data_IF_419763053804
#
_entry.id   IF_419763053804
#
_cell.length_a   1.000
_cell.length_b   1.000
_cell.length_c   1.000
_cell.angle_alpha   90.00
_cell.angle_beta   90.00
_cell.angle_gamma   90.00
#
_symmetry.space_group_name_H-M   'P 1'
#
loop_
_entity.id
_entity.type
_entity.pdbx_description
1 polymer ?
#
# COMPACT_ATOMS: atom_id res chain seq x y z
N UNK A 1 0.44 17.12 2.63
CA UNK A 1 1.32 17.49 2.90
C UNK A 1 1.88 16.25 2.97
N UNK A 2 3.11 15.62 2.49
CA UNK A 2 3.40 14.40 3.15
C UNK A 2 3.97 13.96 4.21
N UNK A 3 4.09 13.06 5.02
CA UNK A 3 4.90 13.16 6.32
C UNK A 3 6.02 12.33 6.11
N UNK A 4 7.63 12.91 6.41
CA UNK A 4 8.72 12.64 5.74
C UNK A 4 9.56 12.22 7.44
N UNK A 5 10.10 11.05 7.36
CA UNK A 5 11.35 11.50 8.34
C UNK A 5 12.24 10.41 7.55
N UNK A 6 13.85 11.18 8.18
CA UNK A 6 15.01 10.83 7.27
C UNK A 6 16.07 10.40 8.38
N UNK A 7 16.60 8.91 8.01
CA UNK A 7 17.09 8.39 9.22
C UNK A 7 18.41 8.10 8.38
N UNK A 8 19.66 8.33 8.76
CA UNK A 8 21.08 7.94 8.34
C UNK A 8 21.66 7.24 8.87
N UNK A 9 21.79 6.48 8.21
CA UNK A 9 23.19 5.17 9.19
C UNK A 9 23.92 5.20 7.50
N UNK A 10 25.69 4.97 7.68
CA UNK A 10 26.61 5.11 6.99
C UNK A 10 26.07 5.78 5.27
N UNK A 11 25.73 7.13 5.00
CA UNK A 11 25.41 7.31 4.29
C UNK A 11 24.47 7.53 3.15
N UNK A 12 23.88 6.54 3.02
CA UNK A 12 22.33 6.19 2.29
C UNK A 12 21.21 6.38 3.17
N UNK A 13 20.34 6.97 2.32
CA UNK A 13 19.36 7.49 3.15
C UNK A 13 17.97 6.85 2.44
N UNK A 14 16.97 6.39 3.39
CA UNK A 14 15.89 5.82 2.70
C UNK A 14 14.63 6.98 3.29
N UNK A 15 14.40 7.20 2.02
CA UNK A 15 12.44 8.29 2.27
C UNK A 15 11.42 7.62 2.77
N UNK A 16 11.12 7.59 3.96
CA UNK A 16 9.78 6.85 4.01
C UNK A 16 8.49 8.13 3.37
N UNK A 17 7.79 7.46 2.79
CA UNK A 17 6.32 8.73 2.41
C UNK A 17 5.17 7.29 2.52
N UNK A 18 3.39 7.97 2.00
CA UNK A 18 2.41 8.08 1.79
C UNK A 18 1.66 8.76 1.37
N UNK A 19 0.36 7.85 0.94
CA UNK A 19 -0.18 9.29 0.04
C UNK A 19 0.39 10.35 -0.76
N UNK A 20 1.00 9.67 -1.82
CA UNK A 20 1.20 10.93 -2.96
C UNK A 20 0.13 11.01 -3.68
N UNK A 21 -1.06 10.24 -3.93
CA UNK A 21 -2.58 10.15 -4.13
C UNK A 21 -2.00 10.41 -5.87
N UNK A 22 -1.57 10.19 -6.49
CA UNK A 22 -1.21 10.57 -7.86
C UNK A 22 -0.25 11.41 -8.31
N UNK A 23 0.59 12.43 -7.26
CA UNK A 23 1.71 13.59 -7.66
C UNK A 23 2.57 12.71 -7.30
N UNK A 24 3.09 11.94 -8.37
CA UNK A 24 4.23 11.29 -8.10
C UNK A 24 5.60 11.53 -8.61
N UNK A 25 5.39 13.19 -9.16
CA UNK A 25 6.57 13.69 -9.63
C UNK A 25 7.26 14.69 -7.98
N UNK A 26 6.34 14.21 -6.86
CA UNK A 26 6.63 14.83 -5.81
C UNK A 26 7.74 13.89 -5.19
N UNK A 27 7.83 12.60 -5.42
CA UNK A 27 8.50 11.97 -4.84
C UNK A 27 10.06 12.28 -5.26
N UNK A 28 10.13 12.70 -6.53
CA UNK A 28 11.56 12.95 -6.86
C UNK A 28 12.37 14.66 -6.25
N UNK A 29 10.64 15.25 -5.98
CA UNK A 29 11.26 16.67 -4.95
C UNK A 29 11.66 16.52 -4.13
N UNK A 30 11.24 15.28 -3.21
CA UNK A 30 11.44 14.68 -1.83
C UNK A 30 12.87 14.04 -1.79
N UNK A 31 12.83 13.16 -3.23
CA UNK A 31 14.26 12.31 -3.21
C UNK A 31 15.38 12.94 -3.01
N UNK A 32 15.30 14.51 -3.51
CA UNK A 32 16.39 15.66 -4.08
C UNK A 32 16.61 16.62 -2.56
N UNK A 33 14.87 16.52 -2.20
CA UNK A 33 15.43 17.92 -1.09
C UNK A 33 16.12 17.04 0.49
N UNK A 34 15.79 15.45 0.54
CA UNK A 34 16.44 14.93 1.92
C UNK A 34 17.79 14.14 1.34
N UNK A 35 18.40 14.35 0.01
CA UNK A 35 18.86 13.14 -0.54
C UNK A 35 19.01 11.72 -0.56
N UNK A 36 17.49 11.17 -0.67
CA UNK A 36 17.08 9.38 -0.66
C UNK A 36 17.62 8.69 -1.78
N UNK A 37 18.35 7.88 -1.22
CA UNK A 37 18.77 7.07 -2.29
C UNK A 37 17.31 5.84 -2.66
N UNK A 38 16.91 5.72 -1.60
CA UNK A 38 15.68 4.82 -1.94
C UNK A 38 14.31 5.80 -1.18
N UNK A 39 13.11 5.45 -2.23
CA UNK A 39 11.78 5.68 -1.50
C UNK A 39 11.06 4.10 -0.94
N UNK A 40 10.47 4.49 0.43
CA UNK A 40 9.34 3.29 0.67
C UNK A 40 8.61 3.90 0.80
N UNK A 41 7.31 3.85 -0.13
CA UNK A 41 6.10 4.22 -0.05
C UNK A 41 5.03 3.22 0.45
N UNK A 42 3.87 3.33 1.52
CA UNK A 42 2.90 2.74 1.86
C UNK A 42 1.45 3.30 1.53
N UNK A 43 1.61 3.58 0.30
CA UNK A 43 0.34 2.74 -0.42
C UNK A 43 -0.50 4.27 -0.99
N UNK A 44 -1.45 4.13 -1.21
CA UNK A 44 -1.94 5.26 -2.01
C UNK A 44 -1.68 6.38 -3.03
N UNK A 45 -0.57 5.33 -3.83
CA UNK A 45 0.00 6.25 -4.74
C UNK A 45 -0.39 6.91 -5.95
N UNK A 46 -1.23 6.31 -6.20
CA UNK A 46 -2.35 6.48 -7.73
C UNK A 46 -2.04 6.08 -8.79
N UNK A 47 -2.14 4.85 -8.80
CA UNK A 47 -2.21 3.72 -9.37
C UNK A 47 -3.85 3.57 -10.44
N UNK A 48 -3.96 4.98 -10.91
CA UNK A 48 -5.19 5.47 -11.81
C UNK A 48 -4.41 5.91 -13.10
N UNK A 49 -5.23 5.15 -14.67
CA UNK A 49 -5.19 5.39 -15.87
C UNK A 49 -7.02 5.81 -16.32
N UNK A 50 -6.54 6.64 -17.36
CA UNK A 50 -8.11 6.89 -18.02
C UNK A 50 -8.91 5.84 -18.08
N UNK A 51 -8.13 4.46 -18.13
CA UNK A 51 -9.19 3.40 -18.02
C UNK A 51 -10.00 2.71 -16.62
N UNK A 52 -8.85 3.37 -15.25
CA UNK A 52 -9.71 3.62 -14.44
C UNK A 52 -11.23 3.58 -14.05
N UNK A 53 -11.25 4.84 -14.86
CA UNK A 53 -12.59 5.62 -14.67
C UNK A 53 -13.83 5.00 -14.79
N UNK A 54 -13.72 3.92 -15.73
CA UNK A 54 -15.18 2.70 -15.42
C UNK A 54 -15.02 2.00 -14.62
N UNK A 55 -14.06 1.60 -13.99
CA UNK A 55 -14.06 0.63 -12.82
C UNK A 55 -14.03 1.71 -11.55
N UNK A 56 -13.81 2.52 -11.27
CA UNK A 56 -13.90 3.56 -9.71
C UNK A 56 -15.21 3.79 -9.71
N UNK A 57 -15.68 3.20 -8.34
CA UNK A 57 -17.25 3.70 -7.56
C UNK A 57 -16.98 5.20 -7.49
N UNK A 58 -18.02 6.22 -7.47
CA UNK A 58 -18.41 7.17 -6.97
C UNK A 58 -17.90 7.55 -5.49
N UNK A 59 -17.83 6.73 -4.28
CA UNK A 59 -17.50 6.91 -3.24
C UNK A 59 -16.17 6.77 -3.30
N UNK A 60 -15.26 6.07 -3.43
CA UNK A 60 -13.74 6.02 -3.60
C UNK A 60 -13.10 7.25 -4.95
N UNK A 61 -14.24 7.48 -5.50
CA UNK A 61 -13.66 8.61 -6.62
C UNK A 61 -13.72 10.01 -5.69
N UNK A 62 -14.82 10.13 -5.70
CA UNK A 62 -15.08 11.15 -4.54
C UNK A 62 -14.03 11.50 -3.08
N UNK A 63 -13.87 10.45 -2.63
CA UNK A 63 -12.42 10.71 -1.42
C UNK A 63 -11.07 10.42 -2.17
N UNK A 64 -10.84 10.26 -3.45
CA UNK A 64 -9.99 10.28 -4.18
C UNK A 64 -10.03 12.02 -4.65
N UNK A 65 -10.57 12.55 -4.95
CA UNK A 65 -10.90 13.68 -5.47
C UNK A 65 -10.97 14.81 -4.35
N UNK A 66 -11.41 14.50 -3.44
CA UNK A 66 -11.07 15.28 -1.88
C UNK A 66 -9.67 15.74 -1.49
N UNK A 67 -9.03 14.62 -1.42
CA UNK A 67 -7.91 14.52 -0.91
C UNK A 67 -6.54 14.62 -1.63
N UNK A 68 -6.41 14.29 -3.41
CA UNK A 68 -5.74 14.77 -4.23
C UNK A 68 -4.88 16.28 -4.58
N UNK A 69 -3.33 16.17 -4.25
CA UNK A 69 -3.09 17.58 -4.63
C UNK A 69 -2.96 17.97 -5.80
N UNK A 70 -2.96 17.24 -6.95
CA UNK A 70 -2.88 17.76 -7.98
C UNK A 70 -4.05 18.52 -8.90
N UNK A 71 -4.89 18.64 -7.94
CA UNK A 71 -5.75 19.24 -8.42
C UNK A 71 -6.19 20.78 -7.74
N UNK A 72 -6.58 22.13 -7.92
CA UNK A 72 -6.42 23.50 -7.24
C UNK A 72 -7.88 22.81 -6.64
N UNK A 73 -7.62 23.54 -5.43
CA UNK A 73 -9.45 23.38 -4.39
C UNK A 73 -10.58 23.47 -4.68
N UNK A 74 -10.82 24.86 -5.77
CA UNK A 74 -11.66 25.22 -6.54
C UNK A 74 -12.50 24.28 -7.52
N UNK A 75 -11.28 23.67 -7.93
CA UNK A 75 -11.65 22.61 -9.26
C UNK A 75 -12.17 21.36 -8.48
N UNK A 76 -11.43 20.56 -7.30
CA UNK A 76 -12.02 19.82 -6.34
C UNK A 76 -13.36 20.24 -6.09
N UNK A 77 -13.49 21.43 -5.19
CA UNK A 77 -15.06 21.84 -4.73
C UNK A 77 -16.01 21.46 -5.78
N UNK A 78 -15.60 22.23 -7.25
CA UNK A 78 -16.65 21.89 -8.66
C UNK A 78 -17.07 20.81 -8.88
N UNK A 79 -15.72 19.42 -8.88
CA UNK A 79 -16.27 18.18 -9.12
C UNK A 79 -17.31 17.69 -7.44
N UNK A 80 -16.87 17.59 -6.58
CA UNK A 80 -17.56 17.19 -5.58
C UNK A 80 -19.16 17.49 -5.59
N UNK A 81 -19.33 19.05 -5.88
CA UNK A 81 -20.34 19.33 -5.91
C UNK A 81 -21.33 18.52 -7.22
N UNK A 82 -20.96 17.95 -8.03
CA UNK A 82 -21.62 18.12 -9.34
C UNK A 82 -22.09 16.76 -9.07
N UNK A 83 -23.08 16.74 -10.26
CA UNK A 83 -23.63 15.07 -10.45
C UNK A 83 -22.49 14.21 -10.93
N UNK A 84 -22.81 12.55 -10.07
CA UNK A 84 -21.93 11.96 -10.87
C UNK A 84 -21.82 11.67 -11.96
N UNK A 85 -22.48 11.50 -13.30
CA UNK A 85 -22.58 11.51 -14.52
C UNK A 85 -21.59 12.83 -15.20
N UNK A 86 -21.55 13.62 -14.25
CA UNK A 86 -20.83 15.50 -14.66
C UNK A 86 -19.76 15.01 -13.88
N UNK A 87 -19.40 14.81 -13.04
CA UNK A 87 -17.90 14.55 -12.41
C UNK A 87 -17.04 13.20 -13.32
N UNK A 88 -17.45 12.41 -13.93
CA UNK A 88 -17.24 11.09 -14.58
C UNK A 88 -16.75 11.88 -15.87
N UNK A 89 -17.86 12.28 -16.59
CA UNK A 89 -17.71 13.24 -17.76
C UNK A 89 -16.88 14.20 -17.71
N UNK A 90 -16.54 15.23 -16.98
CA UNK A 90 -15.70 15.91 -16.86
C UNK A 90 -14.39 15.36 -16.95
N UNK A 91 -13.47 14.27 -16.08
CA UNK A 91 -12.12 14.00 -15.84
C UNK A 91 -11.87 13.06 -16.97
N UNK A 92 -13.00 12.65 -17.47
CA UNK A 92 -12.68 11.85 -18.75
C UNK A 92 -12.01 12.56 -19.86
N UNK A 93 -13.07 13.98 -20.25
CA UNK A 93 -12.70 14.94 -21.22
C UNK A 93 -11.40 15.44 -20.90
N UNK A 94 -11.10 15.77 -19.99
CA UNK A 94 -9.89 16.53 -19.54
C UNK A 94 -8.66 15.78 -20.62
N UNK A 95 -7.96 16.62 -20.55
CA UNK A 95 -6.89 16.51 -21.60
C UNK A 95 -5.37 15.96 -21.02
N UNK A 96 -5.52 16.36 -19.64
CA UNK A 96 -4.56 15.46 -18.78
C UNK A 96 -5.67 14.51 -18.01
N UNK A 97 -4.38 13.59 -17.45
CA UNK A 97 -4.95 12.65 -16.32
C UNK A 97 -5.54 13.67 -15.00
N UNK A 98 -6.55 14.08 -14.05
CA UNK A 98 -6.36 14.48 -13.16
C UNK A 98 -6.02 13.79 -11.92
N UNK A 99 -6.64 12.75 -12.12
CA UNK A 99 -6.19 11.64 -10.85
C UNK A 99 -4.85 11.21 -10.60
N UNK A 100 -4.39 11.35 -11.75
CA UNK A 100 -2.71 10.86 -11.10
C UNK A 100 -1.57 11.13 -12.68
N UNK A 101 -0.75 11.32 -12.48
CA UNK A 101 0.77 11.58 -12.74
C UNK A 101 1.13 10.46 -13.98
N UNK A 102 0.31 8.80 -13.22
CA UNK A 102 0.90 8.09 -13.58
C UNK A 102 0.92 7.35 -15.00
N UNK A 103 0.02 7.84 -15.42
CA UNK A 103 0.41 7.58 -17.37
C UNK A 103 1.50 8.00 -18.04
N UNK A 104 1.79 9.37 -17.44
CA UNK A 104 3.31 10.50 -17.88
C UNK A 104 4.63 9.10 -17.33
N UNK A 105 4.75 8.86 -16.02
CA UNK A 105 5.31 7.66 -15.68
C UNK A 105 5.86 6.45 -17.01
N UNK A 106 4.28 5.55 -17.04
CA UNK A 106 3.92 4.69 -17.44
C UNK A 106 4.52 4.73 -19.13
N UNK A 107 4.16 5.71 -19.57
CA UNK A 107 4.91 6.51 -20.95
C UNK A 107 6.30 7.01 -20.95
N UNK A 108 6.89 7.06 -19.67
CA UNK A 108 8.33 7.39 -20.06
C UNK A 108 8.52 9.06 -20.19
N UNK A 109 7.31 9.83 -20.34
CA UNK A 109 7.49 11.25 -20.40
C UNK A 109 7.93 12.17 -18.67
N UNK A 110 7.46 11.22 -17.73
CA UNK A 110 8.44 11.20 -16.84
C UNK A 110 9.02 10.05 -15.85
N UNK A 111 10.20 9.81 -15.28
CA UNK A 111 10.98 9.00 -14.50
C UNK A 111 10.70 9.33 -12.86
N UNK A 112 11.44 8.33 -12.50
CA UNK A 112 11.48 8.45 -10.74
C UNK A 112 13.18 8.26 -11.28
N UNK A 113 13.68 9.48 -10.32
CA UNK A 113 14.97 9.88 -10.11
C UNK A 113 15.86 9.14 -9.25
N UNK A 114 15.14 7.95 -8.34
CA UNK A 114 15.86 6.68 -7.51
C UNK A 114 14.58 5.83 -7.59
N UNK A 115 15.10 4.38 -6.99
CA UNK A 115 14.21 3.66 -6.97
C UNK A 115 12.98 3.79 -5.63
N UNK A 116 11.92 3.24 -5.98
CA UNK A 116 10.53 3.09 -4.97
C UNK A 116 10.04 2.33 -4.85
N UNK A 117 10.05 1.68 -3.84
CA UNK A 117 9.49 0.73 -3.20
C UNK A 117 7.93 0.79 -2.73
N UNK A 118 6.79 0.32 -2.85
CA UNK A 118 4.87 0.75 -2.62
C UNK A 118 4.70 -0.46 -2.76
N UNK A 119 3.73 -0.30 -1.58
CA UNK A 119 2.41 -1.02 -1.79
C UNK A 119 1.20 -0.48 -2.53
N UNK A 120 0.00 -0.96 -2.83
CA UNK A 120 -0.75 -0.10 -3.07
C UNK A 120 -1.95 -0.09 -1.90
N UNK A 121 -2.70 1.26 -1.86
CA UNK A 121 -3.29 1.73 -0.52
C UNK A 121 -4.90 1.44 -0.67
N UNK A 122 -5.66 1.75 0.27
CA UNK A 122 -7.28 1.28 0.47
C UNK A 122 -7.86 1.82 -0.92
N UNK A 123 -7.61 2.67 -1.97
CA UNK A 123 -7.99 3.70 -2.74
C UNK A 123 -7.41 3.42 -4.08
N UNK A 124 -7.55 2.18 -4.97
CA UNK A 124 -6.27 2.16 -6.20
C UNK A 124 -7.31 0.89 -7.14
N UNK A 125 -6.97 1.01 -8.12
CA UNK A 125 -7.32 0.20 -8.99
C UNK A 125 -6.99 -0.71 -9.27
N UNK A 126 -7.43 -2.04 -8.84
CA UNK A 126 -6.64 -3.42 -8.93
C UNK A 126 -6.26 -4.32 -10.61
N UNK A 127 -7.11 -3.84 -11.41
CA UNK A 127 -6.41 -4.03 -12.47
C UNK A 127 -5.39 -3.32 -12.88
N UNK A 128 -4.82 -2.32 -12.42
CA UNK A 128 -3.84 -1.56 -12.73
C UNK A 128 -2.81 -2.71 -11.92
N UNK A 129 -2.92 -3.13 -10.89
CA UNK A 129 -1.92 -3.75 -10.01
C UNK A 129 -1.40 -4.97 -10.84
N UNK A 130 -2.72 -6.05 -11.02
CA UNK A 130 -1.83 -6.84 -11.86
C UNK A 130 -1.23 -6.76 -13.36
N UNK A 131 -1.62 -5.49 -14.51
CA UNK A 131 -0.96 -5.49 -15.11
C UNK A 131 0.63 -4.92 -14.73
N UNK A 132 0.89 -5.13 -13.48
CA UNK A 132 2.18 -4.65 -13.15
C UNK A 132 3.00 -6.23 -12.94
N UNK A 133 2.10 -7.54 -12.36
CA UNK A 133 2.19 -8.22 -11.67
C UNK A 133 2.63 -9.19 -12.89
N UNK A 134 1.87 -8.75 -14.17
CA UNK A 134 2.09 -9.71 -15.27
C UNK A 134 2.58 -9.10 -16.04
N UNK A 135 3.74 -7.66 -16.01
CA UNK A 135 4.88 -7.38 -16.48
C UNK A 135 4.23 -6.92 -17.82
N UNK A 136 3.07 -6.09 -18.10
CA UNK A 136 2.42 -5.65 -18.60
C UNK A 136 2.52 -4.16 -18.49
N UNK A 137 2.65 -3.63 -17.70
CA UNK A 137 2.82 -2.39 -16.69
C UNK A 137 4.59 -2.65 -16.70
N UNK A 138 5.13 -1.02 -17.00
CA UNK A 138 6.62 -1.34 -16.22
C UNK A 138 6.71 0.50 -15.92
N UNK A 139 7.39 0.75 -15.00
CA UNK A 139 7.79 1.83 -14.30
C UNK A 139 9.87 1.81 -14.43
N UNK A 140 10.44 2.61 -14.44
CA UNK A 140 11.49 2.31 -14.37
C UNK A 140 12.09 3.11 -13.05
N UNK A 141 12.32 2.18 -12.57
CA UNK A 141 12.73 2.50 -10.96
C UNK A 141 11.47 2.87 -9.95
N UNK A 142 10.56 2.03 -10.26
CA UNK A 142 9.00 1.23 -9.30
C UNK A 142 9.23 0.31 -8.95
N UNK A 143 9.33 -0.25 -7.85
CA UNK A 143 8.73 -1.73 -7.62
C UNK A 143 8.23 -1.86 -6.31
N UNK A 144 6.67 -2.48 -7.32
CA UNK A 144 5.90 -2.78 -6.44
C UNK A 144 6.21 -3.87 -5.24
N UNK A 145 5.81 -4.07 -4.05
CA UNK A 145 5.87 -5.06 -2.95
C UNK A 145 4.45 -5.49 -2.48
N UNK A 146 4.53 -6.87 -2.67
CA UNK A 146 3.30 -7.49 -2.97
C UNK A 146 3.69 -8.94 -2.22
N UNK A 147 2.50 -9.94 -1.87
CA UNK A 147 2.97 -10.99 -1.56
C UNK A 147 4.00 -12.07 -2.32
N UNK A 148 4.37 -12.15 -3.13
CA UNK A 148 5.02 -12.71 -3.99
C UNK A 148 5.98 -11.94 -4.34
N UNK A 149 6.68 -11.37 -3.47
CA UNK A 149 7.68 -10.55 -4.52
C UNK A 149 8.42 -10.10 -2.76
N UNK A 150 9.99 -9.77 -3.00
CA UNK A 150 10.55 -8.98 -1.97
C UNK A 150 11.87 -8.56 -2.19
N UNK A 151 12.39 -7.21 -1.93
CA UNK A 151 13.83 -6.81 -2.25
C UNK A 151 15.05 -6.82 -1.08
N UNK A 152 16.28 -7.07 -1.26
CA UNK A 152 16.81 -6.47 -0.32
C UNK A 152 17.67 -5.41 -0.83
N UNK A 153 18.00 -4.10 0.36
CA UNK A 153 18.19 -2.95 -0.22
C UNK A 153 20.03 -2.78 0.91
N UNK A 154 20.77 -2.86 0.15
CA UNK A 154 21.91 -2.48 0.70
C UNK A 154 22.11 -0.78 1.10
N UNK A 155 22.29 -0.74 2.23
CA UNK A 155 21.67 0.74 3.36
C UNK A 155 23.13 1.09 4.39
N UNK A 156 24.20 1.18 3.41
CA UNK A 156 25.44 1.56 3.89
C UNK A 156 26.06 0.47 4.46
N UNK A 157 26.06 -1.39 4.17
CA UNK A 157 26.48 -2.23 4.32
C UNK A 157 25.54 -3.49 5.34
N UNK A 158 24.30 -2.72 5.58
CA UNK A 158 23.49 -3.26 6.32
C UNK A 158 22.47 -3.55 5.07
N UNK A 159 21.91 -5.00 5.14
CA UNK A 159 21.43 -5.92 4.08
C UNK A 159 19.83 -5.82 4.88
N UNK A 160 19.32 -4.90 4.52
CA UNK A 160 17.49 -4.44 4.30
C UNK A 160 16.43 -5.18 3.71
N UNK A 161 15.80 -6.39 4.06
CA UNK A 161 14.66 -7.23 3.18
C UNK A 161 13.67 -6.10 3.91
N UNK A 162 12.79 -6.17 2.14
CA UNK A 162 11.67 -5.41 2.13
C UNK A 162 10.47 -6.39 2.35
N UNK A 163 9.20 -6.52 2.80
CA UNK A 163 7.89 -7.58 2.66
C UNK A 163 7.09 -6.20 2.29
N UNK A 164 6.10 -6.76 1.98
CA UNK A 164 4.92 -6.19 1.23
C UNK A 164 3.62 -6.64 1.27
N UNK A 165 2.62 -5.84 1.88
CA UNK A 165 1.16 -6.04 2.06
C UNK A 165 0.45 -4.86 1.67
N UNK A 166 -0.46 -4.68 0.84
CA UNK A 166 -0.83 -3.22 0.22
C UNK A 166 -2.47 -3.69 0.65
N UNK A 167 -3.26 -2.55 0.75
CA UNK A 167 -5.00 -2.27 0.88
C UNK A 167 -5.34 -2.28 2.13
N UNK A 168 -6.33 -1.91 2.51
CA UNK A 168 -7.19 -2.02 3.65
C UNK A 168 -7.42 -3.28 4.09
N UNK A 169 -7.64 -3.65 5.66
CA UNK A 169 -7.58 -4.55 6.07
C UNK A 169 -9.37 -4.42 6.65
N UNK A 170 -9.72 -5.56 5.84
CA UNK A 170 -11.28 -5.70 5.77
C UNK A 170 -11.78 -6.92 6.08
N UNK A 171 -12.13 -7.57 7.65
CA UNK A 171 -12.40 -8.74 8.06
C UNK A 171 -13.28 -9.78 7.30
N UNK A 172 -14.79 -9.54 7.02
CA UNK A 172 -15.12 -9.88 5.98
C UNK A 172 -14.87 -9.74 5.03
N UNK A 173 -13.58 -9.37 4.09
CA UNK A 173 -13.25 -9.79 2.64
C UNK A 173 -12.07 -10.48 2.95
N UNK A 174 -11.50 -10.65 3.55
CA UNK A 174 -10.55 -11.76 4.22
C UNK A 174 -10.19 -12.79 3.11
N UNK A 175 -11.18 -13.45 2.52
CA UNK A 175 -11.81 -14.89 1.65
C UNK A 175 -12.26 -14.31 0.43
N UNK A 176 -12.47 -12.67 -0.27
CA UNK A 176 -13.10 -12.32 -1.09
C UNK A 176 -12.22 -11.60 -2.22
N UNK A 177 -11.75 -12.09 -2.87
CA UNK A 177 -11.08 -11.49 -4.21
C UNK A 177 -11.51 -10.50 -4.24
N UNK A 178 -12.62 -10.12 -5.08
CA UNK A 178 -13.22 -8.99 -5.23
C UNK A 178 -13.24 -9.62 -7.33
N UNK A 179 -12.68 -8.19 -7.50
CA UNK A 179 -12.49 -8.29 -9.40
C UNK A 179 -11.03 -8.66 -9.37
N UNK A 180 -10.28 -8.92 -8.66
CA UNK A 180 -9.00 -9.51 -8.67
C UNK A 180 -8.96 -10.94 -9.36
N UNK A 181 -8.26 -10.89 -10.24
CA UNK A 181 -8.32 -12.48 -10.89
C UNK A 181 -7.12 -13.22 -10.56
N UNK A 182 -6.11 -12.63 -9.55
CA UNK A 182 -5.38 -13.86 -9.01
C UNK A 182 -5.06 -13.88 -7.23
N UNK A 183 -4.45 -13.38 -6.73
CA UNK A 183 -4.16 -13.30 -5.37
C UNK A 183 -4.76 -12.14 -4.83
N UNK A 184 -4.40 -10.92 -5.80
CA UNK A 184 -4.36 -9.21 -5.11
C UNK A 184 -6.10 -9.10 -5.29
N UNK A 185 -6.36 -8.62 -4.06
CA UNK A 185 -8.09 -8.45 -3.83
C UNK A 185 -8.25 -6.23 -4.30
N UNK A 186 -9.06 -6.65 -4.71
CA UNK A 186 -9.80 -4.79 -5.01
C UNK A 186 -11.30 -5.28 -5.96
N UNK A 187 -11.90 -4.10 -5.84
CA UNK A 187 -12.89 -3.82 -7.16
C UNK A 187 -13.74 -2.56 -6.64
N UNK A 188 -14.33 -1.59 -8.04
CA UNK A 188 -14.79 -0.78 -7.31
C UNK A 188 -13.86 0.31 -7.25
N UNK A 189 -12.31 0.38 -7.47
CA UNK A 189 -11.13 1.49 -7.01
C UNK A 189 -11.19 1.37 -5.68
N UNK A 190 -11.34 0.10 -4.57
CA UNK A 190 -11.25 -0.27 -2.93
C UNK A 190 -10.03 -1.38 -3.43
N UNK A 191 -9.15 -1.31 -2.70
CA UNK A 191 -8.52 -2.36 -2.69
C UNK A 191 -8.25 -3.37 -0.87
N UNK A 192 -8.22 -4.13 -1.18
CA UNK A 192 -8.29 -4.95 0.28
C UNK A 192 -7.23 -6.04 0.76
N UNK A 193 -7.23 -6.46 1.75
CA UNK A 193 -5.91 -7.56 1.81
C UNK A 193 -6.82 -8.85 2.20
N UNK A 194 -6.23 -9.81 1.68
CA UNK A 194 -7.10 -11.10 1.72
C UNK A 194 -5.92 -12.00 2.50
N UNK A 195 -6.04 -13.14 3.05
CA UNK A 195 -6.02 -14.70 3.77
C UNK A 195 -5.29 -15.45 2.54
N UNK A 196 -5.90 -15.41 1.46
CA UNK A 196 -3.88 -15.51 0.43
C UNK A 196 -3.45 -15.19 0.61
N UNK A 197 -3.51 -13.50 0.49
CA UNK A 197 -2.19 -12.77 0.21
C UNK A 197 -1.22 -13.12 1.41
N UNK A 198 -1.94 -13.09 2.84
CA UNK A 198 -1.59 -13.04 4.22
C UNK A 198 -0.31 -14.53 4.04
N UNK A 199 -1.05 -15.57 3.52
CA UNK A 199 -0.38 -16.99 3.52
C UNK A 199 0.53 -16.86 2.35
N UNK A 200 0.84 -16.27 1.11
CA UNK A 200 1.61 -16.36 0.20
C UNK A 200 2.30 -15.79 1.29
N UNK A 201 2.53 -14.27 1.60
CA UNK A 201 3.52 -13.81 2.29
C UNK A 201 4.35 -14.65 3.15
N UNK A 202 3.39 -15.20 4.41
CA UNK A 202 4.70 -16.04 5.02
C UNK A 202 5.36 -17.08 4.51
N UNK A 203 4.72 -17.96 3.34
CA UNK A 203 5.23 -18.74 2.62
C UNK A 203 6.82 -17.89 2.04
N UNK A 204 6.74 -16.99 1.28
CA UNK A 204 7.56 -16.25 0.53
C UNK A 204 8.80 -16.01 1.88
N UNK A 205 8.50 -15.02 2.81
CA UNK A 205 9.70 -14.87 3.85
C UNK A 205 10.32 -15.66 4.86
N UNK A 206 9.40 -17.30 4.83
CA UNK A 206 9.87 -18.06 5.16
C UNK A 206 11.21 -18.48 4.71
N UNK A 207 10.46 -18.63 3.27
CA UNK A 207 11.65 -19.09 2.14
C UNK A 207 13.14 -18.50 1.91
N UNK A 208 12.95 -17.17 2.57
CA UNK A 208 14.16 -16.29 2.04
C UNK A 208 14.75 -15.85 3.32
N UNK A 209 14.43 -16.90 4.49
CA UNK A 209 15.08 -16.73 5.70
C UNK A 209 16.67 -16.33 5.64
N UNK A 210 17.01 -15.19 6.59
CA UNK A 210 18.40 -15.35 6.41
C UNK A 210 18.78 -14.41 7.84
N UNK A 211 19.17 -14.44 8.94
CA UNK A 211 19.76 -14.05 10.28
C UNK A 211 20.13 -12.97 9.82
N UNK A 212 21.24 -12.59 8.86
CA UNK A 212 21.85 -12.01 8.95
C UNK A 212 21.71 -10.08 8.44
N UNK A 213 20.02 -10.39 7.97
CA UNK A 213 19.53 -9.53 7.25
C UNK A 213 18.75 -8.48 8.23
N UNK A 214 18.00 -6.99 8.22
CA UNK A 214 17.09 -6.51 8.99
C UNK A 214 16.31 -6.91 7.62
N UNK A 215 14.63 -6.80 8.11
CA UNK A 215 13.44 -7.25 7.68
C UNK A 215 12.50 -6.20 8.44
N UNK A 216 12.24 -5.91 6.85
CA UNK A 216 11.06 -4.63 7.24
C UNK A 216 9.56 -5.11 5.98
N UNK A 217 8.70 -5.36 7.07
CA UNK A 217 7.07 -5.18 6.95
C UNK A 217 6.43 -4.14 6.39
N UNK A 218 6.24 -3.51 4.84
CA UNK A 218 5.47 -2.14 4.79
C UNK A 218 4.30 -2.91 4.64
N UNK A 219 3.50 -2.38 5.15
CA UNK A 219 1.42 -2.11 5.09
C UNK A 219 0.98 -0.99 4.61
N UNK A 220 -0.36 -1.13 4.17
CA UNK A 220 -0.70 0.31 3.89
C UNK A 220 -1.58 0.58 5.45
N UNK A 221 -2.55 -0.39 5.70
CA UNK A 221 -2.99 -0.59 6.61
C UNK A 221 -1.58 -0.92 8.14
N UNK A 222 -2.49 -0.53 9.32
CA UNK A 222 -1.17 0.01 10.27
C UNK A 222 -0.95 -1.44 11.49
N UNK A 223 -0.24 -1.74 11.68
CA UNK A 223 -0.39 -3.01 12.62
C UNK A 223 -0.39 -2.65 13.88
N UNK A 224 -0.25 -1.21 14.10
CA UNK A 224 -0.31 -0.68 15.40
C UNK A 224 -1.80 -0.39 16.00
N UNK A 225 -2.96 -0.85 14.84
CA UNK A 225 -4.39 -0.97 14.90
C UNK A 225 -4.84 -2.43 14.57
N UNK A 226 -3.90 -2.83 13.77
CA UNK A 226 -4.65 -3.82 13.02
C UNK A 226 -3.84 -5.17 13.56
N UNK A 227 -4.84 -6.00 14.70
CA UNK A 227 -3.82 -7.08 15.37
C UNK A 227 -3.50 -8.40 14.59
N UNK A 228 -4.40 -8.06 13.44
CA UNK A 228 -4.04 -9.20 12.01
C UNK A 228 -2.43 -9.31 11.46
N UNK A 229 -2.08 -8.32 11.33
CA UNK A 229 -0.90 -7.37 11.00
C UNK A 229 0.19 -7.12 11.60
N UNK A 230 0.06 -6.76 12.92
CA UNK A 230 0.62 -7.43 14.07
C UNK A 230 1.45 -8.62 14.78
N UNK A 231 0.34 -9.80 14.60
CA UNK A 231 0.35 -11.25 14.11
C UNK A 231 1.66 -11.54 13.20
N UNK A 232 1.03 -10.69 11.97
CA UNK A 232 1.82 -11.38 10.86
C UNK A 232 3.08 -10.87 10.68
N UNK A 233 3.62 -9.62 11.37
CA UNK A 233 4.83 -8.88 11.58
C UNK A 233 5.70 -9.88 11.91
N UNK A 234 5.05 -10.31 13.31
CA UNK A 234 5.64 -11.26 14.59
C UNK A 234 5.95 -12.61 13.62
N UNK A 235 5.22 -13.03 12.66
CA UNK A 235 5.25 -14.67 12.08
C UNK A 235 6.31 -14.27 11.08
N UNK A 236 6.52 -13.08 10.44
CA UNK A 236 7.60 -12.64 9.38
C UNK A 236 8.76 -12.61 9.94
N UNK A 237 9.07 -12.59 11.32
CA UNK A 237 10.28 -12.03 11.83
C UNK A 237 10.58 -10.51 11.91
N UNK A 238 9.54 -9.96 10.94
CA UNK A 238 9.84 -8.50 10.87
C UNK A 238 10.84 -7.51 11.90
N UNK A 239 11.89 -6.83 12.01
CA UNK A 239 12.50 -6.16 12.77
C UNK A 239 11.47 -5.14 13.04
N UNK A 240 11.28 -4.71 11.41
CA UNK A 240 10.62 -3.06 11.32
C UNK A 240 9.19 -3.65 10.72
N UNK A 241 8.33 -2.69 11.10
CA UNK A 241 7.20 -2.61 10.51
C UNK A 241 6.97 -0.94 10.27
N UNK A 242 5.96 -0.72 9.16
CA UNK A 242 6.52 0.73 8.15
C UNK A 242 4.60 1.10 7.55
N UNK A 243 4.04 1.72 8.00
CA UNK A 243 2.81 1.77 7.47
C UNK A 243 1.97 3.17 7.31
N UNK A 244 0.75 3.36 6.47
CA UNK A 244 0.06 4.48 6.44
C UNK A 244 -0.40 4.96 7.73
N UNK A 245 -1.07 6.07 7.42
CA UNK A 245 -1.78 5.99 9.30
C UNK A 245 -3.18 7.06 9.02
N UNK A 246 -4.27 6.52 8.85
CA UNK A 246 -5.39 7.34 9.19
C UNK A 246 -4.92 8.54 9.95
N UNK A 247 -5.13 9.44 9.40
CA UNK A 247 -5.42 10.71 10.05
C UNK A 247 -4.04 11.64 10.93
N UNK A 248 -2.88 10.95 10.71
CA UNK A 248 -1.48 11.44 11.50
C UNK A 248 -0.92 12.39 10.92
N UNK A 249 -1.23 13.72 11.09
CA UNK A 249 -0.35 14.61 10.75
C UNK A 249 1.43 14.91 10.62
N UNK A 250 1.59 14.05 11.69
CA UNK A 250 3.36 13.68 11.93
C UNK A 250 3.37 11.94 12.13
N UNK A 251 4.67 11.73 11.59
CA UNK A 251 5.23 10.34 11.95
C UNK A 251 5.17 10.19 13.10
N UNK A 252 5.21 8.74 13.76
CA UNK A 252 4.89 8.37 15.30
C UNK A 252 5.92 7.00 14.37
N UNK A 253 6.94 6.65 15.29
CA UNK A 253 7.83 6.03 15.90
C UNK A 253 7.75 5.38 17.01
N UNK A 254 7.42 3.86 17.26
CA UNK A 254 7.30 3.37 18.97
C UNK A 254 7.75 1.85 18.36
N UNK A 255 7.73 1.38 19.92
CA UNK A 255 7.52 0.33 20.11
C UNK A 255 6.53 -0.35 20.99
N UNK A 256 5.85 -1.56 20.57
CA UNK A 256 4.91 -2.00 21.71
C UNK A 256 5.07 -1.93 23.30
N UNK A 257 6.47 -2.49 23.81
CA UNK A 257 6.49 -2.08 24.85
C UNK A 257 6.59 -0.93 25.42
N UNK A 258 6.66 -0.11 24.37
CA UNK A 258 7.03 1.70 25.06
C UNK A 258 5.74 2.35 24.96
N UNK A 259 4.49 1.68 24.59
CA UNK A 259 3.59 2.46 24.19
C UNK A 259 2.50 1.93 24.64
N UNK A 260 2.34 0.44 25.49
CA UNK A 260 1.35 0.04 26.19
C UNK A 260 1.04 -0.21 27.64
N UNK A 261 0.60 0.08 28.43
CA UNK A 261 0.73 -0.32 30.02
C UNK A 261 1.24 -1.42 30.41
N UNK A 262 0.70 -2.37 29.81
CA UNK A 262 1.47 -4.01 30.19
C UNK A 262 1.27 -4.90 28.96
N UNK A 263 2.53 -5.16 29.32
CA UNK A 263 2.21 -6.45 28.15
C UNK A 263 1.05 -7.76 27.49
N UNK A 264 0.32 -7.61 28.48
CA UNK A 264 -0.88 -8.20 28.45
C UNK A 264 -1.94 -7.64 27.54
N UNK A 265 -1.26 -6.22 27.33
CA UNK A 265 -2.53 -5.65 26.69
C UNK A 265 -2.18 -5.90 24.84
N UNK A 266 -0.35 -5.50 24.70
CA UNK A 266 -0.43 -5.88 23.35
C UNK A 266 -0.56 -7.48 22.82
N UNK A 267 -0.54 -8.43 24.15
CA UNK A 267 -1.10 -10.12 23.82
C UNK A 267 -2.08 -10.38 23.43
N UNK A 268 -2.74 -9.82 24.26
CA UNK A 268 -4.89 -9.65 24.25
C UNK A 268 -4.91 -9.62 22.62
N UNK A 269 -4.76 -8.00 22.34
CA UNK A 269 -5.15 -8.08 20.98
C UNK A 269 -4.60 -9.00 20.11
N UNK A 270 -3.21 -9.44 20.08
CA UNK A 270 -3.30 -10.76 19.19
C UNK A 270 -4.04 -12.12 19.33
N UNK A 271 -4.60 -12.05 20.71
CA UNK A 271 -5.29 -13.12 21.03
C UNK A 271 -6.87 -13.10 20.41
N UNK A 272 -7.27 -12.05 20.62
CA UNK A 272 -8.81 -11.30 20.36
C UNK A 272 -8.88 -11.19 19.05
N UNK A 273 -7.41 -11.28 17.75
CA UNK A 273 -7.50 -10.71 16.73
C UNK A 273 -7.39 -12.29 15.89
N UNK A 274 -6.67 -13.30 16.84
CA UNK A 274 -6.47 -14.82 15.90
C UNK A 274 -8.14 -15.06 16.74
N UNK A 275 -8.73 -14.82 17.34
CA UNK A 275 -10.12 -15.47 17.88
C UNK A 275 -11.15 -15.35 16.73
N UNK A 276 -10.77 -13.62 16.37
CA UNK A 276 -11.80 -13.01 15.00
C UNK A 276 -11.38 -13.52 13.80
N UNK A 277 -10.18 -14.32 13.59
CA UNK A 277 -9.80 -15.19 12.27
C UNK A 277 -10.44 -16.29 12.09
N UNK A 278 -10.25 -17.09 12.76
CA UNK A 278 -10.30 -18.53 13.06
C UNK A 278 -11.96 -17.83 13.25
N UNK A 279 -13.09 -17.48 14.10
CA UNK A 279 -14.52 -17.26 14.34
C UNK A 279 -14.81 -17.31 12.67
N UNK A 280 -13.89 -15.83 11.65
CA UNK A 280 -14.40 -16.07 10.00
C UNK A 280 -14.49 -17.63 9.92
N UNK A 281 -13.00 -18.03 9.46
CA UNK A 281 -12.31 -19.18 9.25
C UNK A 281 -13.81 -20.30 8.94
N UNK A 282 -13.85 -20.85 10.45
CA UNK A 282 -14.38 -21.61 10.66
C UNK A 282 -16.18 -21.67 9.96
N UNK A 283 -16.70 -20.33 9.92
CA UNK A 283 -17.61 -20.10 9.12
C UNK A 283 -18.14 -20.39 7.63
N UNK A 284 -16.39 -20.07 6.90
CA UNK A 284 -16.49 -20.50 5.80
C UNK A 284 -15.63 -21.48 5.09
N UNK A 285 -14.78 -22.58 5.92
CA UNK A 285 -13.78 -23.22 5.54
C UNK A 285 -14.86 -24.50 4.60
N UNK A 286 -15.51 -24.64 4.74
CA UNK A 286 -16.05 -25.91 4.02
C UNK A 286 -16.65 -25.38 2.22
N UNK A 287 -17.03 -23.86 2.25
CA UNK A 287 -16.83 -23.21 1.06
C UNK A 287 -15.28 -23.58 0.42
N UNK A 288 -14.44 -22.74 0.99
CA UNK A 288 -13.61 -22.56 0.36
C UNK A 288 -12.88 -24.19 0.11
N UNK A 289 -12.62 -25.16 1.11
CA UNK A 289 -12.31 -26.54 0.66
C UNK A 289 -13.08 -26.83 -0.83
N UNK A 290 -14.38 -26.24 -0.66
CA UNK A 290 -15.13 -26.87 -2.05
C UNK A 290 -14.29 -25.98 -3.30
N UNK A 291 -13.90 -24.84 -3.07
CA UNK A 291 -13.35 -24.18 -4.29
C UNK A 291 -12.40 -24.32 -4.57
N UNK A 292 -11.29 -24.77 -3.82
CA UNK A 292 -9.82 -25.40 -4.06
C UNK A 292 -9.41 -26.86 -4.07
N UNK A 293 -10.81 -27.97 -4.80
CA UNK A 293 -10.68 -29.36 -5.46
C UNK A 293 -11.64 -29.25 -6.51
#
# INVERSE_FOLDING_TARGET
MSNISVHSIEGKRILCTADVRGHISELNRLAREFNAHYIIHTGDFGFYDRSSLDRIGERPLKHWIQYTTLMPSQTRSRLLASSPDQMYRTLEQSPHTLLSEFSEFLSGNKQLDVPVYTVWGACEDVAIIEKFRHGEYHIDNLFLLDEASTHVLDVGGVSLRLFGLGGAVVQHKLFDNGEGTDTIAGGLGVMWTTALQIGELVELASSVYDPTETRMLVTHASPGREGLLAQLALTLHADFTISAGLHFRYNIAYNEFACQPEIDHFRNRLIQSQEQFMQLWDAIKEQVEESVE
#
